data_IF_024625850104
#
_entry.id   IF_024625850104
#
_cell.length_a   1.000
_cell.length_b   1.000
_cell.length_c   1.000
_cell.angle_alpha   90.00
_cell.angle_beta   90.00
_cell.angle_gamma   90.00
#
_symmetry.space_group_name_H-M   'P 1'
#
loop_
_entity.id
_entity.type
_entity.pdbx_description
1 polymer ?
#
# COMPACT_ATOMS: atom_id res chain seq x y z
N UNK A 1 2.20 3.13 4.61
CA UNK A 1 1.58 2.85 3.88
C UNK A 1 1.82 1.10 3.61
N UNK A 2 0.75 0.57 3.65
CA UNK A 2 0.76 -0.89 3.79
C UNK A 2 0.91 -1.40 2.32
N UNK A 3 1.37 -2.18 1.08
CA UNK A 3 0.67 -2.87 -0.29
C UNK A 3 1.08 -4.28 -0.39
N UNK A 4 0.52 -5.34 -0.94
CA UNK A 4 1.22 -6.52 -1.49
C UNK A 4 2.53 -6.71 -1.70
N UNK A 5 3.01 -7.53 -0.97
CA UNK A 5 4.42 -7.80 -1.43
C UNK A 5 4.67 -8.06 -2.90
N UNK A 6 5.73 -7.54 -3.31
CA UNK A 6 6.25 -6.79 -4.30
C UNK A 6 5.41 -5.75 -5.42
N UNK A 7 4.44 -5.13 -4.50
CA UNK A 7 3.64 -3.78 -4.77
C UNK A 7 4.35 -2.34 -4.26
N UNK A 8 5.67 -2.89 -3.99
CA UNK A 8 6.00 -1.39 -3.07
C UNK A 8 5.89 -0.30 -3.26
N UNK A 9 6.40 -0.25 -4.73
CA UNK A 9 6.87 1.07 -5.55
C UNK A 9 5.67 1.45 -6.48
N UNK A 10 4.26 0.39 -6.14
CA UNK A 10 3.60 1.10 -7.61
C UNK A 10 3.40 2.38 -7.71
N UNK A 11 3.06 3.45 -6.60
CA UNK A 11 2.80 4.94 -6.65
C UNK A 11 4.22 5.94 -6.98
N UNK A 12 5.23 5.23 -7.03
CA UNK A 12 6.66 5.61 -7.49
C UNK A 12 6.31 5.46 -9.21
N UNK A 13 6.37 4.49 -9.75
CA UNK A 13 6.27 4.01 -10.88
C UNK A 13 5.19 4.62 -11.54
N UNK A 14 4.09 5.09 -10.99
CA UNK A 14 3.18 5.99 -11.64
C UNK A 14 2.52 5.21 -12.88
N UNK A 15 2.47 3.76 -13.04
CA UNK A 15 1.98 3.35 -13.93
C UNK A 15 2.78 3.85 -15.22
N UNK A 16 4.21 4.19 -15.52
CA UNK A 16 4.93 4.54 -16.60
C UNK A 16 3.87 6.06 -16.99
N UNK A 17 2.99 6.50 -16.33
CA UNK A 17 3.42 7.86 -16.93
C UNK A 17 4.03 8.66 -17.11
N UNK A 18 4.42 9.65 -17.91
CA UNK A 18 5.60 10.49 -18.23
C UNK A 18 4.96 12.01 -18.44
N UNK A 19 5.00 12.69 -17.84
CA UNK A 19 4.42 14.20 -18.18
C UNK A 19 4.85 14.88 -19.10
N UNK A 20 6.02 14.60 -19.32
CA UNK A 20 6.74 15.65 -20.54
C UNK A 20 7.27 14.08 -21.12
N UNK A 21 6.52 13.55 -22.26
CA UNK A 21 7.57 12.49 -23.15
C UNK A 21 8.59 12.56 -23.82
N UNK A 22 8.92 13.81 -23.87
CA UNK A 22 10.60 14.05 -24.84
C UNK A 22 11.71 14.47 -24.02
N UNK A 23 11.18 15.08 -22.92
CA UNK A 23 12.28 15.71 -22.24
C UNK A 23 12.63 14.38 -20.88
N UNK A 24 14.27 14.37 -21.04
CA UNK A 24 14.49 13.30 -20.57
C UNK A 24 14.65 13.69 -18.76
N UNK A 25 14.85 14.82 -18.74
CA UNK A 25 15.29 15.60 -17.67
C UNK A 25 14.46 16.29 -16.76
N UNK A 26 13.31 15.27 -16.81
CA UNK A 26 12.02 16.17 -15.97
C UNK A 26 11.65 15.91 -14.79
N UNK A 27 10.74 16.87 -13.88
CA UNK A 27 10.29 16.73 -12.73
C UNK A 27 9.04 15.91 -12.23
N UNK A 28 9.04 14.50 -12.07
CA UNK A 28 7.96 13.62 -11.71
C UNK A 28 7.28 13.88 -10.75
N UNK A 29 6.31 14.48 -10.66
CA UNK A 29 5.87 14.80 -9.49
C UNK A 29 5.24 13.67 -8.73
N UNK A 30 5.23 12.45 -8.80
CA UNK A 30 4.67 11.76 -7.55
C UNK A 30 6.67 11.18 -7.25
N UNK A 31 7.57 10.95 -8.07
CA UNK A 31 9.16 10.68 -7.65
C UNK A 31 9.48 12.20 -6.92
N UNK A 32 9.71 13.16 -7.18
CA UNK A 32 9.81 14.25 -6.35
C UNK A 32 9.00 14.70 -5.00
N UNK A 33 7.55 14.85 -4.97
CA UNK A 33 6.79 15.04 -3.89
C UNK A 33 5.92 13.66 -3.52
N UNK A 34 6.87 12.63 -3.53
CA UNK A 34 5.81 11.24 -3.49
C UNK A 34 5.52 11.33 -2.05
N UNK A 35 3.96 10.98 -2.17
CA UNK A 35 2.81 11.31 -1.12
C UNK A 35 3.67 10.65 0.47
N UNK A 36 4.31 9.16 0.45
CA UNK A 36 4.82 8.84 0.99
C UNK A 36 6.17 8.39 0.74
N UNK A 37 7.13 8.72 1.94
CA UNK A 37 8.23 8.43 1.57
C UNK A 37 8.62 6.47 2.02
N UNK A 38 9.82 6.17 0.96
CA UNK A 38 10.00 4.61 0.62
C UNK A 38 9.67 3.91 1.89
N UNK A 39 10.75 4.54 3.05
CA UNK A 39 10.75 4.18 3.87
C UNK A 39 9.68 3.65 5.38
N UNK A 40 8.45 4.36 4.17
CA UNK A 40 7.31 4.30 5.02
C UNK A 40 5.91 3.49 4.68
N UNK A 41 6.94 2.82 2.85
CA UNK A 41 5.86 1.59 2.42
C UNK A 41 6.48 0.67 3.04
N UNK A 42 5.59 -0.46 3.42
CA UNK A 42 5.55 -1.33 4.04
C UNK A 42 4.93 -2.81 3.06
N UNK A 43 4.90 -3.96 3.23
CA UNK A 43 4.52 -4.89 2.37
C UNK A 43 3.72 -6.42 3.36
N UNK A 44 2.84 -6.53 2.52
CA UNK A 44 2.38 -7.86 3.62
C UNK A 44 1.84 -9.17 2.35
N UNK A 45 2.71 -10.14 2.94
CA UNK A 45 2.18 -11.22 2.04
C UNK A 45 0.73 -11.80 1.90
N UNK A 46 0.58 -11.55 0.72
CA UNK A 46 -1.56 -11.77 -0.35
C UNK A 46 -1.20 -11.84 -1.41
N UNK A 47 -1.55 -12.93 -1.88
CA UNK A 47 -1.77 -13.06 -3.43
C UNK A 47 -3.48 -13.53 -3.97
N UNK A 48 -3.92 -12.86 -4.66
CA UNK A 48 -5.30 -12.98 -5.30
C UNK A 48 -4.82 -13.47 -7.21
N UNK A 49 -5.72 -14.41 -8.06
CA UNK A 49 -5.49 -14.83 -8.69
C UNK A 49 -6.59 -13.57 -9.73
N UNK A 50 -5.48 -13.37 -10.64
CA UNK A 50 -6.69 -12.39 -11.86
C UNK A 50 -7.03 -13.55 -12.80
N UNK A 51 -8.35 -13.45 -13.15
CA UNK A 51 -9.49 -12.38 -13.41
C UNK A 51 -10.48 -13.00 -12.45
N UNK A 52 -10.49 -14.32 -11.80
CA UNK A 52 -11.61 -14.85 -11.05
C UNK A 52 -11.57 -14.46 -9.58
N UNK A 53 -10.39 -13.76 -9.22
CA UNK A 53 -10.21 -13.04 -7.34
C UNK A 53 -9.95 -14.14 -6.49
N UNK A 54 -9.76 -15.52 -6.93
CA UNK A 54 -9.21 -16.40 -6.13
C UNK A 54 -8.30 -16.42 -5.16
N UNK A 55 -8.29 -16.50 -3.91
CA UNK A 55 -7.56 -16.32 -3.05
C UNK A 55 -5.91 -17.32 -3.06
N UNK A 56 -5.05 -16.56 -3.98
CA UNK A 56 -3.85 -17.86 -3.74
C UNK A 56 -3.20 -18.15 -2.77
N UNK A 57 -3.55 -16.97 -1.84
CA UNK A 57 -2.70 -16.74 -0.76
C UNK A 57 -2.98 -15.97 0.26
N UNK A 58 -3.84 -16.30 1.39
CA UNK A 58 -4.39 -15.01 2.39
C UNK A 58 -3.66 -14.54 2.77
N UNK A 59 -3.63 -13.08 2.95
CA UNK A 59 -3.22 -11.82 3.85
C UNK A 59 -2.58 -12.41 5.19
N UNK A 60 -1.47 -12.37 5.23
CA UNK A 60 -0.66 -12.33 6.34
C UNK A 60 -0.82 -11.18 7.46
N UNK A 61 -2.06 -11.61 8.78
CA UNK A 61 -2.16 -10.99 9.56
C UNK A 61 -0.76 -10.44 10.36
N UNK A 62 -0.18 -11.18 10.84
CA UNK A 62 0.99 -11.02 11.47
C UNK A 62 2.04 -10.15 10.72
N UNK A 63 1.74 -10.32 9.38
CA UNK A 63 3.05 -9.35 8.94
C UNK A 63 2.41 -8.05 8.62
N UNK A 64 1.01 -7.88 8.85
CA UNK A 64 0.39 -6.47 8.67
C UNK A 64 0.09 -5.74 10.22
N UNK A 65 0.15 -6.25 11.03
CA UNK A 65 0.28 -6.30 12.14
C UNK A 65 1.76 -5.54 12.77
N UNK A 66 3.12 -6.29 12.28
CA UNK A 66 3.89 -6.20 12.46
C UNK A 66 4.38 -4.47 11.62
N UNK A 67 3.67 -4.58 10.27
CA UNK A 67 3.68 -3.04 9.77
C UNK A 67 3.46 -2.01 10.40
N UNK A 68 2.23 -2.27 10.64
CA UNK A 68 1.66 -1.36 11.63
C UNK A 68 2.28 -0.67 12.59
N UNK A 69 2.96 -1.72 13.47
CA UNK A 69 3.31 -0.97 14.87
C UNK A 69 5.26 -0.66 14.26
N UNK A 70 5.84 -0.69 13.07
CA UNK A 70 6.10 -0.28 12.73
C UNK A 70 6.31 1.47 11.86
N UNK A 71 5.23 1.96 11.52
CA UNK A 71 4.30 2.23 11.10
C UNK A 71 4.13 3.67 11.95
N UNK A 72 4.10 3.25 13.05
CA UNK A 72 3.24 3.72 14.45
C UNK A 72 4.41 4.52 15.16
N UNK A 73 6.04 4.11 14.93
CA UNK A 73 7.24 4.38 15.41
C UNK A 73 7.48 5.73 15.35
N UNK A 74 7.41 6.15 13.63
CA UNK A 74 7.34 7.81 13.26
C UNK A 74 5.84 8.18 13.83
N UNK A 75 5.59 9.25 14.04
CA UNK A 75 4.27 10.21 14.35
C UNK A 75 3.44 10.07 12.98
N UNK A 76 2.87 9.30 12.71
CA UNK A 76 2.17 9.14 11.11
C UNK A 76 0.45 9.57 11.85
N UNK A 77 0.18 10.28 11.30
CA UNK A 77 -1.51 10.99 11.75
C UNK A 77 -2.11 10.53 10.58
N UNK A 78 -1.81 9.07 9.81
CA UNK A 78 -2.37 8.86 8.84
C UNK A 78 -1.76 7.65 8.04
N UNK A 79 -2.32 6.67 7.88
CA UNK A 79 -2.04 5.41 7.25
C UNK A 79 -2.66 4.97 5.87
N UNK A 80 -2.15 5.01 4.80
CA UNK A 80 -2.89 4.58 3.58
C UNK A 80 -2.62 2.57 3.55
N UNK A 81 -3.44 1.67 3.18
CA UNK A 81 -3.60 0.47 3.25
C UNK A 81 -4.26 0.41 1.51
N UNK A 82 -3.19 -0.28 0.18
CA UNK A 82 -3.71 -0.56 -1.15
C UNK A 82 -3.10 -1.68 -1.53
N UNK A 83 -3.51 -2.49 -1.60
CA UNK A 83 -3.86 -4.21 -1.99
C UNK A 83 -4.03 -3.99 -3.49
N UNK A 84 -3.16 -5.06 -3.84
CA UNK A 84 -3.30 -5.23 -5.06
C UNK A 84 -4.62 -6.33 -5.02
N UNK A 85 -5.90 -5.89 -5.93
CA UNK A 85 -7.33 -6.21 -6.11
C UNK A 85 -8.01 -6.07 -4.44
N UNK A 86 -9.02 -5.34 -4.85
CA UNK A 86 -10.41 -5.37 -3.54
C UNK A 86 -11.09 -6.27 -3.84
N UNK A 87 -10.91 -7.43 -4.10
CA UNK A 87 -12.28 -8.15 -4.42
C UNK A 87 -13.01 -8.96 -3.09
N UNK A 88 -11.84 -9.21 -2.01
CA UNK A 88 -12.68 -9.59 -1.10
C UNK A 88 -12.65 -8.83 0.39
N UNK A 89 -13.82 -8.05 0.74
CA UNK A 89 -14.18 -7.83 1.79
C UNK A 89 -13.75 -8.21 3.40
N UNK A 90 -13.54 -9.27 3.41
CA UNK A 90 -12.87 -9.81 4.64
C UNK A 90 -11.59 -9.43 4.70
N UNK A 91 -10.34 -9.11 3.92
CA UNK A 91 -9.45 -8.38 3.73
C UNK A 91 -9.14 -6.93 4.69
N UNK A 92 -10.23 -6.61 4.02
CA UNK A 92 -10.39 -4.90 4.21
C UNK A 92 -10.59 -4.76 5.57
N UNK A 93 -12.00 -5.85 6.52
CA UNK A 93 -12.44 -6.00 7.60
C UNK A 93 -11.57 -6.32 8.42
N UNK A 94 -10.48 -7.24 8.24
CA UNK A 94 -9.09 -7.04 9.38
C UNK A 94 -8.38 -6.38 9.45
N UNK A 95 -8.08 -5.87 8.33
CA UNK A 95 -7.45 -4.17 8.66
C UNK A 95 -7.88 -3.46 9.28
N UNK A 96 -9.01 -2.58 8.84
CA UNK A 96 -10.03 -1.95 9.95
C UNK A 96 -10.52 -2.21 11.24
N UNK A 97 -10.47 -3.69 11.73
CA UNK A 97 -10.21 -3.92 12.87
C UNK A 97 -9.11 -3.95 13.83
N UNK A 98 -7.94 -4.48 13.29
CA UNK A 98 -6.58 -3.79 13.67
C UNK A 98 -6.49 -2.15 13.69
N UNK A 99 -7.15 -1.77 13.13
CA UNK A 99 -6.90 -0.30 13.06
C UNK A 99 -7.95 0.76 13.43
N UNK A 100 -9.61 0.27 13.78
CA UNK A 100 -10.41 1.05 14.48
C UNK A 100 -9.71 1.50 16.10
N UNK A 101 -9.02 0.05 16.67
CA UNK A 101 -8.44 0.32 18.10
C UNK A 101 -7.26 1.36 18.02
N UNK A 102 -6.67 1.93 16.90
CA UNK A 102 -5.47 2.86 16.67
C UNK A 102 -5.66 4.07 16.45
N UNK A 103 -7.41 4.46 16.06
CA UNK A 103 -7.39 6.11 15.77
C UNK A 103 -6.65 6.51 14.06
N UNK A 104 -6.87 5.73 13.22
CA UNK A 104 -6.02 5.79 11.37
C UNK A 104 -6.36 5.54 11.00
N UNK A 105 -6.84 6.92 9.88
CA UNK A 105 -8.20 7.09 8.87
C UNK A 105 -7.36 6.84 7.90
N UNK A 106 -8.87 5.57 6.73
CA UNK A 106 -7.96 4.72 6.08
C UNK A 106 -8.37 5.97 4.63
N UNK A 107 -7.52 5.78 3.55
CA UNK A 107 -8.19 6.11 2.17
C UNK A 107 -8.10 5.22 1.10
N UNK A 108 -9.49 5.19 1.14
CA UNK A 108 -9.52 3.61 -0.31
C UNK A 108 -9.65 3.95 -1.84
#
# INVERSE_FOLDING_TARGET
MITTKNYRDILHIGRHQRPEHYSIMQEVPWQDRALVRRQHRLTASERIAPPTGEVLTELNEDEVCTAIEELKRPVLNRLQCAFFFPISTRHMRIVHGNLSRNNILIVS
#
